data_IF_654295548675
#
_entry.id   IF_654295548675
#
_cell.length_a   1.000
_cell.length_b   1.000
_cell.length_c   1.000
_cell.angle_alpha   90.00
_cell.angle_beta   90.00
_cell.angle_gamma   90.00
#
_symmetry.space_group_name_H-M   'P 1'
#
loop_
_entity.id
_entity.type
_entity.pdbx_description
1 polymer ?
#
# COMPACT_ATOMS: atom_id res chain seq x y z
N UNK A 1 1.27 21.94 7.38
CA UNK A 1 -0.49 23.30 7.44
C UNK A 1 -1.42 22.41 6.37
N UNK A 2 -1.98 21.88 6.74
CA UNK A 2 -3.21 21.38 5.79
C UNK A 2 -4.27 22.36 5.62
N UNK A 3 -4.62 22.94 4.16
CA UNK A 3 -5.40 23.56 3.69
C UNK A 3 -6.61 23.28 3.00
N UNK A 4 -7.80 23.86 2.58
CA UNK A 4 -9.48 23.14 2.22
C UNK A 4 -8.77 22.55 1.29
N UNK A 5 -7.83 21.73 0.11
CA UNK A 5 -7.16 21.04 -0.39
C UNK A 5 -8.03 19.85 -0.09
N UNK A 6 -6.74 19.19 1.43
CA UNK A 6 -6.90 17.85 2.23
C UNK A 6 -8.80 17.61 2.16
N UNK A 7 -9.00 18.44 3.20
CA UNK A 7 -10.63 18.12 2.87
C UNK A 7 -11.67 17.67 1.83
N UNK A 8 -11.38 18.36 0.66
CA UNK A 8 -12.09 18.22 -0.95
C UNK A 8 -11.02 17.05 -1.48
N UNK A 9 -10.01 16.96 -0.99
CA UNK A 9 -9.71 15.45 -1.33
C UNK A 9 -10.41 14.19 -0.74
N UNK A 10 -10.80 14.57 0.55
CA UNK A 10 -11.46 13.75 1.31
C UNK A 10 -12.66 13.34 0.94
N UNK A 11 -13.28 14.34 0.28
CA UNK A 11 -14.49 14.18 -0.02
C UNK A 11 -14.77 13.07 -1.42
N UNK A 12 -13.16 13.64 -2.33
CA UNK A 12 -13.04 12.61 -3.26
C UNK A 12 -13.39 11.38 -3.34
N UNK A 13 -12.16 11.07 -2.34
CA UNK A 13 -12.15 9.24 -1.73
C UNK A 13 -13.07 9.18 -1.64
N UNK A 14 -13.92 9.77 -0.57
CA UNK A 14 -15.17 8.80 -0.25
C UNK A 14 -15.91 8.67 -1.41
N UNK A 15 -16.25 9.49 -2.60
CA UNK A 15 -17.82 9.51 -3.68
C UNK A 15 -16.86 8.49 -4.38
N UNK A 16 -15.30 7.96 -4.73
CA UNK A 16 -14.89 6.77 -5.25
C UNK A 16 -14.81 5.67 -4.63
N UNK A 17 -15.02 5.66 -3.24
CA UNK A 17 -15.14 4.29 -2.02
C UNK A 17 -15.80 4.31 -1.66
N UNK A 18 -17.49 5.27 -2.07
CA UNK A 18 -18.60 5.18 -0.77
C UNK A 18 -19.02 3.41 -0.59
N UNK A 19 -19.02 2.41 -1.46
CA UNK A 19 -19.79 1.53 -1.39
C UNK A 19 -18.16 0.52 -1.40
N UNK A 20 -17.25 0.17 -0.92
CA UNK A 20 -16.32 -0.28 -1.26
C UNK A 20 -15.99 -1.04 0.38
N UNK A 21 -15.68 -1.95 0.92
CA UNK A 21 -15.48 -2.60 2.03
C UNK A 21 -13.96 -3.04 1.70
N UNK A 22 -13.41 -3.65 2.93
CA UNK A 22 -12.20 -4.31 2.78
C UNK A 22 -12.14 -5.40 2.82
N UNK A 23 -11.36 -6.10 2.59
CA UNK A 23 -11.34 -7.33 1.98
C UNK A 23 -11.78 -8.37 2.88
N UNK A 24 -12.89 -9.48 2.74
CA UNK A 24 -13.37 -10.32 3.27
C UNK A 24 -13.79 -9.81 4.98
N UNK A 25 -14.18 -8.33 4.75
CA UNK A 25 -15.01 -8.21 6.12
C UNK A 25 -16.09 -6.51 5.82
N UNK A 26 -16.57 -6.28 7.26
CA UNK A 26 -17.63 -5.06 6.53
C UNK A 26 -17.32 -3.41 6.64
N UNK A 27 -16.06 -3.65 6.96
CA UNK A 27 -15.12 -2.35 7.72
C UNK A 27 -15.01 -1.45 6.11
N UNK A 28 -15.31 -0.21 6.26
CA UNK A 28 -15.58 0.82 4.81
C UNK A 28 -14.30 1.16 4.56
N UNK A 29 -13.73 1.00 3.83
CA UNK A 29 -12.57 0.78 2.91
C UNK A 29 -12.00 2.74 2.88
N UNK A 30 -12.63 3.47 3.52
CA UNK A 30 -12.43 4.80 3.73
C UNK A 30 -11.76 4.42 5.20
N UNK A 31 -11.58 3.76 6.00
CA UNK A 31 -11.14 3.68 7.34
C UNK A 31 -9.77 3.55 6.77
N UNK A 32 -8.99 2.39 5.51
CA UNK A 32 -7.91 2.23 5.03
C UNK A 32 -7.25 3.66 4.70
N UNK A 33 -7.69 4.76 3.64
CA UNK A 33 -7.49 5.57 3.04
C UNK A 33 -7.14 6.78 4.81
N UNK A 34 -8.34 6.84 5.07
CA UNK A 34 -7.81 8.18 6.59
C UNK A 34 -6.40 6.99 7.11
N UNK A 35 -6.20 5.80 7.44
CA UNK A 35 -4.76 5.69 8.34
C UNK A 35 -4.16 5.60 7.61
N UNK A 36 -4.15 5.74 5.83
CA UNK A 36 -2.78 5.56 4.92
C UNK A 36 -1.96 7.13 5.58
N UNK A 37 -3.31 8.21 4.79
CA UNK A 37 -3.25 9.30 4.97
C UNK A 37 -2.56 9.99 6.81
N UNK A 38 -3.10 9.23 7.81
CA UNK A 38 -2.59 9.56 8.99
C UNK A 38 -0.92 8.92 9.30
N UNK A 39 -0.78 7.51 8.68
CA UNK A 39 0.50 7.45 8.45
C UNK A 39 1.52 8.03 8.03
N UNK A 40 1.21 8.81 6.73
CA UNK A 40 1.95 9.53 5.90
C UNK A 40 2.41 10.83 6.78
N UNK A 41 1.38 11.21 7.15
CA UNK A 41 1.44 12.68 7.98
C UNK A 41 2.61 12.65 9.60
N UNK A 42 2.24 11.55 10.26
CA UNK A 42 2.75 11.45 11.44
C UNK A 42 4.30 11.04 10.61
N UNK A 43 4.97 10.80 9.98
CA UNK A 43 5.88 10.50 8.93
C UNK A 43 6.49 11.27 8.51
N UNK A 44 6.06 12.79 8.18
CA UNK A 44 6.44 14.06 7.89
C UNK A 44 5.87 14.55 6.43
N UNK A 45 4.94 13.85 6.16
CA UNK A 45 4.16 14.39 4.67
C UNK A 45 3.91 15.68 5.00
N UNK A 46 3.92 16.40 3.36
CA UNK A 46 3.49 17.19 3.15
C UNK A 46 2.20 17.44 2.46
N UNK A 47 1.24 18.46 2.54
CA UNK A 47 0.06 18.73 2.00
C UNK A 47 -0.10 17.73 0.76
N UNK A 48 0.54 17.51 -0.06
CA UNK A 48 0.45 16.70 -1.78
C UNK A 48 0.58 15.30 -1.38
N UNK A 49 1.74 14.71 -0.47
CA UNK A 49 1.70 13.68 -0.34
C UNK A 49 0.55 12.80 0.76
N UNK A 50 0.12 14.01 1.68
CA UNK A 50 -0.96 13.60 2.34
C UNK A 50 -2.05 13.37 1.43
N UNK A 51 -2.36 14.15 0.69
CA UNK A 51 -3.83 14.05 -0.51
C UNK A 51 -3.14 12.65 -1.45
N UNK A 52 -2.04 12.60 -1.97
CA UNK A 52 -1.33 11.51 -2.62
C UNK A 52 -1.75 10.08 -1.85
N UNK A 53 -1.73 9.66 -0.60
CA UNK A 53 -1.41 9.00 0.09
C UNK A 53 -3.50 8.73 0.39
N UNK A 54 -4.06 9.60 0.77
CA UNK A 54 -5.67 9.88 0.62
C UNK A 54 -6.38 8.71 -0.36
N UNK A 55 -5.66 9.20 -1.65
CA UNK A 55 -6.49 8.81 -3.33
C UNK A 55 -5.34 8.17 -3.76
N UNK A 56 -4.56 7.32 -3.05
CA UNK A 56 -3.49 6.14 -3.60
C UNK A 56 -4.11 5.10 -4.24
N UNK A 57 -5.19 4.56 -4.15
CA UNK A 57 -5.81 3.30 -4.34
C UNK A 57 -7.17 3.93 -5.82
N UNK A 58 -7.45 5.13 -5.85
CA UNK A 58 -8.62 5.73 -6.32
C UNK A 58 -8.38 5.77 -7.89
N UNK A 59 -7.17 5.47 -8.15
CA UNK A 59 -7.24 5.07 -10.21
C UNK A 59 -7.21 3.70 -10.31
N UNK A 60 -7.16 2.45 -9.31
CA UNK A 60 -7.09 1.45 -9.02
C UNK A 60 -8.25 0.58 -9.11
N UNK A 61 -9.02 1.08 -7.74
CA UNK A 61 -9.92 0.27 -7.53
C UNK A 61 -10.80 1.37 -7.64
N UNK A 62 -10.81 2.43 -7.68
CA UNK A 62 -12.73 3.34 -7.69
C UNK A 62 -13.49 3.30 -8.80
N UNK A 63 -12.47 3.04 -10.32
CA UNK A 63 -13.88 2.32 -11.39
C UNK A 63 -15.12 1.38 -11.26
N UNK A 64 -14.06 0.78 -10.32
CA UNK A 64 -15.07 -0.65 -10.00
C UNK A 64 -16.27 -0.24 -9.56
N UNK A 65 -15.70 0.53 -8.96
CA UNK A 65 -17.36 1.03 -7.59
C UNK A 65 -18.15 2.04 -8.51
N UNK A 66 -17.65 2.96 -9.31
CA UNK A 66 -18.38 4.01 -9.47
C UNK A 66 -18.95 3.79 -11.06
N UNK A 67 -18.49 2.75 -11.44
CA UNK A 67 -18.60 2.68 -13.39
C UNK A 67 -17.66 3.83 -13.74
N UNK A 68 -17.10 4.73 -13.24
CA UNK A 68 -16.63 6.19 -13.75
C UNK A 68 -14.76 5.98 -14.43
N UNK A 69 -14.31 6.11 -15.55
CA UNK A 69 -12.90 6.55 -16.29
C UNK A 69 -11.82 6.77 -14.98
N UNK A 70 -11.37 5.94 -14.81
CA UNK A 70 -9.82 6.05 -14.43
C UNK A 70 -9.02 7.30 -14.93
N UNK A 71 -9.07 7.84 -16.16
CA UNK A 71 -8.24 8.75 -16.92
C UNK A 71 -9.67 9.96 -16.51
N UNK A 72 -10.61 10.05 -16.12
CA UNK A 72 -11.28 11.09 -15.59
C UNK A 72 -11.24 11.50 -13.96
N UNK A 73 -11.10 10.49 -13.40
CA UNK A 73 -10.63 10.81 -12.05
C UNK A 73 -8.57 11.48 -12.12
N UNK A 74 -8.18 10.67 -12.77
CA UNK A 74 -6.82 11.62 -13.11
C UNK A 74 -6.68 12.95 -13.17
N UNK A 75 -7.61 13.58 -14.58
CA UNK A 75 -7.93 15.03 -14.89
C UNK A 75 -8.31 15.62 -13.91
N UNK A 76 -9.70 15.00 -13.11
CA UNK A 76 -9.73 15.69 -11.92
C UNK A 76 -9.01 16.10 -10.72
N UNK A 77 -7.78 14.83 -10.39
CA UNK A 77 -6.93 15.00 -9.36
C UNK A 77 -5.69 16.30 -9.80
N UNK A 78 -5.69 16.44 -11.45
CA UNK A 78 -4.52 17.56 -11.70
C UNK A 78 -5.50 18.66 -12.14
N UNK A 79 -6.98 18.28 -11.86
CA UNK A 79 -7.40 20.64 -11.88
C UNK A 79 -7.52 20.78 -10.51
N UNK A 80 -7.94 19.86 -9.39
CA UNK A 80 -8.09 20.24 -8.30
C UNK A 80 -6.69 19.91 -7.39
N UNK A 81 -5.69 19.68 -7.33
CA UNK A 81 -5.10 19.39 -6.69
C UNK A 81 -3.35 19.58 -7.07
N UNK A 82 -2.76 19.55 -8.50
CA UNK A 82 -2.36 20.45 -9.64
C UNK A 82 -0.96 18.22 -9.79
N UNK A 83 -0.26 18.43 -11.50
CA UNK A 83 0.23 17.41 -11.36
C UNK A 83 0.98 16.72 -10.58
N UNK A 84 1.70 17.62 -9.61
CA UNK A 84 2.79 16.37 -8.33
C UNK A 84 1.56 15.60 -7.58
N UNK A 85 0.52 15.82 -7.03
CA UNK A 85 -0.27 14.63 -6.92
C UNK A 85 -1.01 13.72 -7.37
N UNK A 86 -1.23 14.09 -8.89
CA UNK A 86 -1.41 13.02 -10.07
C UNK A 86 -0.10 12.26 -10.33
N UNK A 87 1.03 12.60 -9.95
CA UNK A 87 1.90 11.74 -10.27
C UNK A 87 2.30 11.17 -9.04
N UNK A 88 1.66 11.21 -7.94
CA UNK A 88 2.35 10.61 -6.95
C UNK A 88 1.02 9.46 -6.41
N UNK A 89 -0.19 9.64 -7.13
CA UNK A 89 -1.04 8.69 -7.28
C UNK A 89 -1.15 7.58 -8.38
N UNK A 90 -0.59 8.28 -9.66
CA UNK A 90 -0.09 7.34 -10.46
C UNK A 90 1.03 5.91 -10.16
N UNK A 91 2.03 6.41 -9.21
CA UNK A 91 2.78 6.00 -8.84
C UNK A 91 2.62 5.21 -7.93
N UNK A 92 1.40 5.07 -7.16
CA UNK A 92 0.88 4.46 -6.12
C UNK A 92 -0.34 2.92 -6.78
N UNK A 93 -0.76 3.35 -7.63
CA UNK A 93 -1.17 2.67 -8.67
C UNK A 93 -0.64 1.26 -9.54
N UNK A 94 -1.05 -0.27 -9.01
CA UNK A 94 -0.96 -1.14 -9.47
C UNK A 94 -0.97 -1.23 -10.73
N UNK A 95 -0.20 -1.44 -12.21
CA UNK A 95 -0.05 -1.28 -13.43
C UNK A 95 -1.40 -1.83 -13.64
N UNK A 96 -2.24 -1.15 -13.70
CA UNK A 96 -3.46 -1.13 -14.72
C UNK A 96 -2.84 -1.99 -16.20
N UNK A 97 -3.51 -2.90 -16.62
CA UNK A 97 -3.04 -3.00 -18.02
C UNK A 97 -3.52 -2.21 -18.98
N UNK A 98 -2.89 -2.37 -20.27
CA UNK A 98 -3.28 -1.82 -21.26
C UNK A 98 -4.82 -2.06 -21.72
N UNK A 99 -5.81 -1.34 -21.98
CA UNK A 99 -7.27 -1.82 -22.28
C UNK A 99 -7.04 -3.06 -23.85
N UNK A 100 -7.85 -3.84 -22.91
CA UNK A 100 -7.12 -5.45 -23.69
C UNK A 100 -6.49 -6.28 -23.36
N UNK A 101 -5.63 -5.92 -22.28
CA UNK A 101 -4.65 -7.21 -22.04
C UNK A 101 -4.57 -7.96 -21.19
N UNK A 102 -4.01 -8.90 -20.30
CA UNK A 102 -4.37 -9.40 -19.39
C UNK A 102 -3.28 -8.49 -18.80
N UNK A 103 -3.80 -8.70 -17.21
CA UNK A 103 -2.40 -8.19 -16.46
C UNK A 103 -1.54 -9.71 -15.98
N UNK A 104 -0.32 -8.88 -16.06
CA UNK A 104 1.07 -9.98 -15.69
C UNK A 104 0.68 -10.56 -14.49
N UNK A 105 1.19 -11.85 -14.82
CA UNK A 105 1.58 -12.65 -13.78
C UNK A 105 1.63 -12.63 -12.56
N UNK A 106 1.23 -12.20 -11.11
CA UNK A 106 1.21 -11.79 -9.61
C UNK A 106 2.99 -11.83 -9.20
N UNK A 107 3.67 -12.43 -9.47
CA UNK A 107 5.00 -12.82 -9.67
C UNK A 107 6.09 -12.07 -9.65
N UNK A 108 5.58 -11.28 -11.67
CA UNK A 108 6.28 -10.65 -12.14
C UNK A 108 6.01 -9.12 -11.97
N UNK A 109 5.12 -8.91 -11.87
CA UNK A 109 4.06 -7.64 -11.16
C UNK A 109 5.02 -7.52 -9.52
N UNK A 110 4.65 -7.79 -8.68
CA UNK A 110 5.39 -7.71 -7.06
C UNK A 110 7.17 -7.78 -7.53
N UNK A 111 7.80 -8.44 -8.04
CA UNK A 111 8.97 -8.35 -8.16
C UNK A 111 9.45 -7.02 -9.29
N UNK A 112 8.95 -6.51 -9.99
CA UNK A 112 8.96 -5.09 -10.97
C UNK A 112 8.80 -4.11 -10.07
N UNK A 113 7.75 -4.36 -9.30
CA UNK A 113 7.21 -3.02 -7.87
C UNK A 113 8.21 -3.38 -6.90
N UNK A 114 9.38 -4.31 -6.38
CA UNK A 114 10.25 -4.15 -5.71
C UNK A 114 11.30 -3.69 -5.81
N UNK A 115 11.78 -3.81 -7.06
CA UNK A 115 13.04 -3.56 -7.96
C UNK A 115 12.84 -1.92 -8.11
N UNK A 116 11.36 -1.56 -8.85
CA UNK A 116 10.86 -0.03 -8.69
C UNK A 116 11.15 0.79 -7.64
N UNK A 117 10.80 0.21 -5.81
CA UNK A 117 11.08 0.99 -4.89
C UNK A 117 12.58 1.34 -4.93
N UNK A 118 13.56 0.06 -5.32
CA UNK A 118 14.69 0.76 -5.13
C UNK A 118 15.38 2.19 -5.85
N UNK A 119 15.04 2.41 -6.56
CA UNK A 119 14.75 4.02 -7.63
C UNK A 119 13.96 5.15 -7.42
N UNK A 120 12.99 4.75 -6.70
CA UNK A 120 11.97 5.54 -6.73
C UNK A 120 12.35 6.81 -5.64
N UNK A 121 11.56 7.98 -5.87
CA UNK A 121 12.07 9.15 -4.97
C UNK A 121 11.17 9.19 -3.66
N UNK A 122 11.52 9.91 -2.68
CA UNK A 122 11.33 9.95 -1.46
C UNK A 122 9.58 10.36 -0.89
N UNK A 123 8.92 10.83 -1.50
CA UNK A 123 7.95 11.15 -1.73
C UNK A 123 6.71 9.88 -2.62
N UNK A 124 6.98 8.77 -3.04
CA UNK A 124 6.52 7.94 -3.42
C UNK A 124 6.37 7.00 -2.57
N UNK A 125 8.30 6.72 -1.93
CA UNK A 125 8.37 5.79 -0.76
C UNK A 125 7.29 5.83 0.22
N UNK A 126 7.40 7.44 0.33
CA UNK A 126 6.37 7.90 2.23
C UNK A 126 5.39 7.23 1.90
N UNK A 127 4.36 7.21 0.41
CA UNK A 127 3.20 6.88 0.35
C UNK A 127 3.05 4.96 0.09
N UNK A 128 3.94 5.20 -0.27
CA UNK A 128 3.68 3.35 -0.81
C UNK A 128 3.92 2.68 0.86
N UNK A 129 5.36 3.24 1.52
CA UNK A 129 5.44 2.75 2.75
C UNK A 129 4.33 2.82 3.38
N UNK A 130 3.28 4.27 3.67
CA UNK A 130 2.26 3.89 4.77
C UNK A 130 1.25 3.33 4.44
N UNK A 131 0.90 3.33 2.92
CA UNK A 131 -0.12 1.84 2.54
C UNK A 131 0.57 0.82 3.26
N UNK A 132 1.67 0.23 2.79
CA UNK A 132 2.21 -1.35 3.21
C UNK A 132 2.37 -1.14 4.95
N UNK A 133 2.60 -0.31 5.39
CA UNK A 133 2.49 -0.14 6.64
C UNK A 133 0.78 -0.24 7.48
N UNK A 134 0.13 0.62 7.08
CA UNK A 134 -0.83 0.07 7.74
C UNK A 134 -1.81 -1.13 7.10
N UNK A 135 -1.35 -1.46 5.76
CA UNK A 135 -1.78 -3.27 5.63
C UNK A 135 -1.50 -4.06 6.69
N UNK A 136 -0.38 -3.97 6.54
CA UNK A 136 1.02 -4.79 7.58
C UNK A 136 -0.10 -4.70 9.13
N UNK A 137 -0.16 -3.62 9.71
CA UNK A 137 -0.93 -3.44 10.63
C UNK A 137 -2.11 -4.34 10.99
N UNK A 138 -3.02 -4.25 9.93
CA UNK A 138 -4.43 -4.49 9.55
C UNK A 138 -4.15 -6.12 10.29
N UNK A 139 -3.29 -6.65 9.14
CA UNK A 139 -2.91 -8.36 9.13
C UNK A 139 -2.64 -8.49 10.16
N UNK A 140 -1.41 -8.14 11.05
CA UNK A 140 -1.24 -8.42 11.83
C UNK A 140 -2.47 -8.53 13.36
N UNK A 141 -2.54 -7.73 13.21
CA UNK A 141 -4.31 -7.25 14.35
C UNK A 141 -4.95 -8.59 13.82
N UNK A 142 -5.79 -8.60 12.58
CA UNK A 142 -6.44 -10.03 12.57
C UNK A 142 -5.64 -11.35 12.64
N UNK A 143 -4.30 -11.54 12.49
CA UNK A 143 -3.55 -12.89 12.20
C UNK A 143 -3.76 -13.05 14.20
N UNK A 144 -3.67 -11.87 14.98
CA UNK A 144 -3.64 -12.29 16.80
C UNK A 144 -4.71 -12.14 16.85
N UNK A 145 -5.95 -11.61 16.37
CA UNK A 145 -7.38 -12.28 16.68
C UNK A 145 -7.65 -13.74 16.64
N UNK A 146 -7.08 -14.31 15.39
CA UNK A 146 -7.22 -15.80 15.78
C UNK A 146 -6.42 -16.43 16.42
N UNK A 147 -7.13 -17.74 17.24
CA UNK A 147 -6.46 -18.75 17.86
C UNK A 147 -5.24 -19.34 16.63
N UNK A 148 -4.27 -19.44 17.41
CA UNK A 148 -2.78 -20.20 16.83
C UNK A 148 -2.96 -21.06 15.53
N UNK A 149 -4.35 -22.14 16.37
CA UNK A 149 -4.39 -23.35 14.83
C UNK A 149 -5.16 -22.57 14.14
N UNK A 150 -5.42 -21.46 13.88
CA UNK A 150 -6.41 -20.76 12.46
C UNK A 150 -5.89 -19.65 11.74
N UNK A 151 -4.42 -19.30 11.93
CA UNK A 151 -4.11 -18.25 11.77
C UNK A 151 -3.67 -18.24 10.53
N UNK A 152 -3.37 -19.71 9.89
CA UNK A 152 -2.77 -20.05 8.93
C UNK A 152 -4.32 -20.01 7.79
N UNK A 153 -5.48 -20.48 8.32
CA UNK A 153 -6.56 -20.04 7.75
C UNK A 153 -7.17 -19.05 7.08
N UNK A 154 -6.91 -17.82 8.15
CA UNK A 154 -6.84 -16.59 7.52
C UNK A 154 -5.96 -15.87 6.42
N UNK A 155 -5.19 -16.76 6.45
CA UNK A 155 -4.45 -16.50 4.90
C UNK A 155 -5.09 -17.02 3.53
N UNK A 156 -5.82 -17.78 3.72
CA UNK A 156 -6.62 -18.25 2.63
C UNK A 156 -7.43 -17.18 1.89
N UNK A 157 -8.24 -16.29 2.24
CA UNK A 157 -8.37 -14.57 1.94
C UNK A 157 -7.19 -14.31 0.28
N UNK A 158 -6.24 -14.39 0.57
CA UNK A 158 -5.06 -14.10 -0.12
C UNK A 158 -4.88 -14.68 -1.69
N UNK A 159 -4.41 -15.02 -2.54
CA UNK A 159 -4.37 -15.34 -3.63
C UNK A 159 -2.66 -16.49 -3.68
N UNK A 160 -2.48 -15.76 -2.58
CA UNK A 160 -1.18 -16.34 -2.46
C UNK A 160 -0.80 -16.99 -1.28
N UNK A 161 -1.55 -17.11 -0.50
CA UNK A 161 -1.62 -18.01 1.26
C UNK A 161 -0.94 -17.03 1.82
N UNK A 162 -0.30 -18.12 2.84
CA UNK A 162 0.65 -17.27 3.90
C UNK A 162 1.43 -17.13 3.54
N UNK A 163 2.37 -18.16 3.06
CA UNK A 163 3.67 -18.47 2.53
C UNK A 163 4.06 -17.07 1.16
N UNK A 164 3.37 -16.74 0.31
CA UNK A 164 3.47 -15.84 -0.21
C UNK A 164 3.34 -14.48 -0.02
N UNK A 165 2.24 -14.31 0.53
CA UNK A 165 2.01 -13.02 1.06
C UNK A 165 2.70 -12.42 2.81
N UNK A 166 2.93 -13.26 3.22
CA UNK A 166 4.36 -13.50 4.39
C UNK A 166 5.33 -12.92 3.49
N UNK A 167 6.06 -13.52 3.09
CA UNK A 167 7.66 -13.37 1.49
C UNK A 167 7.28 -11.89 1.11
N UNK A 168 6.08 -11.23 0.55
CA UNK A 168 5.97 -10.10 0.23
C UNK A 168 6.09 -9.36 0.85
N UNK A 169 5.66 -9.07 2.16
CA UNK A 169 5.80 -8.28 3.12
C UNK A 169 7.62 -8.71 3.22
N UNK A 170 8.04 -9.36 3.52
CA UNK A 170 9.45 -9.73 4.14
C UNK A 170 10.36 -8.73 2.70
N UNK A 171 10.21 -9.31 1.71
CA UNK A 171 10.70 -8.46 0.41
C UNK A 171 10.51 -7.16 0.31
N UNK A 172 9.45 -6.68 1.05
CA UNK A 172 8.38 -5.17 0.49
C UNK A 172 9.76 -4.46 2.00
N UNK A 173 9.83 -5.34 2.98
CA UNK A 173 10.95 -4.27 3.90
C UNK A 173 12.24 -4.28 3.78
N UNK A 174 12.59 -5.73 3.50
CA UNK A 174 14.28 -5.68 2.45
C UNK A 174 14.61 -4.19 1.92
N UNK A 175 13.49 -3.87 0.33
CA UNK A 175 13.91 -3.35 -0.47
C UNK A 175 13.17 -1.66 0.22
N UNK A 176 12.77 -1.54 0.55
CA UNK A 176 12.50 0.03 1.75
C UNK A 176 13.28 0.27 2.37
N UNK A 177 14.14 -0.80 3.41
CA UNK A 177 15.14 -0.40 4.09
C UNK A 177 16.60 -0.18 3.12
N UNK A 178 16.73 -1.31 1.83
CA UNK A 178 17.57 -1.11 0.84
C UNK A 178 17.95 0.03 0.25
N UNK A 179 16.82 0.72 -0.14
CA UNK A 179 16.20 2.22 -0.77
C UNK A 179 17.00 3.67 -0.85
N UNK A 180 17.99 4.26 -1.08
CA UNK A 180 18.64 5.32 -1.00
C UNK A 180 18.55 6.00 -0.73
N UNK A 181 17.34 6.66 -1.04
CA UNK A 181 16.62 7.95 -0.35
C UNK A 181 15.51 7.84 0.61
N UNK A 182 15.59 6.64 1.20
CA UNK A 182 15.00 6.28 2.53
C UNK A 182 15.98 7.06 3.50
N UNK A 183 17.38 7.26 3.38
CA UNK A 183 18.18 7.99 4.26
C UNK A 183 17.85 9.58 4.19
N UNK A 184 17.40 10.00 2.93
CA UNK A 184 17.35 11.71 2.60
C UNK A 184 16.22 12.37 4.12
N UNK A 185 15.21 11.53 4.88
CA UNK A 185 14.24 12.05 5.89
C UNK A 185 14.61 11.50 7.02
N UNK A 186 14.68 11.74 8.08
CA UNK A 186 14.51 11.06 9.34
C UNK A 186 13.21 10.19 9.51
N UNK A 187 12.11 11.46 9.13
CA UNK A 187 10.58 10.26 9.33
C UNK A 187 10.41 9.55 8.37
N UNK A 188 11.20 9.03 6.96
CA UNK A 188 10.90 8.34 6.10
C UNK A 188 11.87 6.85 6.22
N UNK A 189 12.90 7.43 7.36
CA UNK A 189 13.66 6.12 8.12
C UNK A 189 13.07 5.06 9.07
N UNK A 190 12.26 5.95 9.71
CA UNK A 190 11.56 5.74 10.96
C UNK A 190 10.36 5.00 10.62
N UNK A 191 9.79 5.38 9.42
CA UNK A 191 8.53 4.76 8.44
C UNK A 191 9.13 3.36 8.17
N UNK A 192 9.93 3.12 7.37
CA UNK A 192 10.42 1.69 6.68
C UNK A 192 10.97 1.08 8.34
N UNK A 193 11.60 1.57 9.07
CA UNK A 193 11.87 1.12 10.55
C UNK A 193 10.73 -0.06 11.10
N UNK A 194 9.54 1.01 11.06
CA UNK A 194 8.20 0.35 11.57
C UNK A 194 7.56 -0.86 10.88
N UNK A 195 7.56 -0.13 9.73
CA UNK A 195 7.05 -1.11 8.73
C UNK A 195 7.95 -3.02 8.87
N UNK A 196 9.43 -2.66 8.94
CA UNK A 196 10.20 -4.02 8.97
C UNK A 196 10.05 -4.48 10.80
N UNK A 197 9.57 -4.05 11.24
CA UNK A 197 9.41 -4.48 13.03
C UNK A 197 7.46 -5.17 13.03
N UNK A 198 6.80 -4.40 12.49
CA UNK A 198 5.60 -4.96 11.73
C UNK A 198 5.32 -6.37 11.15
N UNK A 199 6.47 -6.24 10.08
CA UNK A 199 6.44 -7.77 9.25
C UNK A 199 6.96 -8.59 10.01
N UNK A 200 8.31 -8.39 10.88
CA UNK A 200 8.94 -9.35 11.70
C UNK A 200 7.60 -9.60 12.62
N UNK A 201 6.81 -9.07 13.63
CA UNK A 201 5.61 -9.14 14.25
C UNK A 201 4.78 -10.24 13.36
N UNK A 202 4.55 -10.27 12.35
CA UNK A 202 3.83 -10.84 11.34
C UNK A 202 4.47 -11.97 11.48
N UNK A 203 5.50 -12.57 10.83
CA UNK A 203 6.39 -13.57 10.87
C UNK A 203 6.15 -14.24 11.94
N UNK A 204 6.87 -13.79 13.02
CA UNK A 204 6.71 -14.43 14.32
C UNK A 204 5.05 -15.26 15.10
N UNK A 205 3.73 -13.91 14.66
CA UNK A 205 2.62 -14.80 14.76
C UNK A 205 2.64 -16.05 13.83
N UNK A 206 2.84 -15.94 12.73
CA UNK A 206 2.67 -16.95 12.19
C UNK A 206 4.07 -18.00 12.02
N UNK A 207 4.54 -17.93 12.84
CA UNK A 207 5.54 -19.45 12.97
C UNK A 207 6.70 -19.00 12.46
N UNK A 208 7.09 -18.19 12.01
CA UNK A 208 7.99 -18.14 10.81
C UNK A 208 9.11 -17.57 11.14
N UNK A 209 10.64 -17.68 10.90
CA UNK A 209 12.05 -16.86 10.96
C UNK A 209 12.00 -16.01 9.58
N UNK A 210 12.70 -14.54 9.81
CA UNK A 210 12.69 -13.74 8.52
C UNK A 210 13.14 -14.97 6.99
N UNK A 211 14.27 -15.38 7.57
CA UNK A 211 14.50 -16.44 6.19
C UNK A 211 13.94 -17.28 5.71
N UNK A 212 12.86 -18.10 6.06
CA UNK A 212 11.61 -19.18 5.74
C UNK A 212 11.06 -17.84 5.28
N UNK A 213 10.71 -16.52 5.85
CA UNK A 213 9.65 -15.82 5.05
C UNK A 213 10.16 -15.50 4.18
N UNK A 214 11.34 -15.18 3.51
CA UNK A 214 12.16 -14.59 2.49
C UNK A 214 12.30 -15.61 1.32
N UNK A 215 12.28 -16.80 1.75
CA UNK A 215 12.72 -18.24 0.75
C UNK A 215 11.18 -18.86 0.22
N UNK A 216 10.62 -19.09 1.53
CA UNK A 216 8.96 -19.84 1.50
C UNK A 216 8.16 -19.80 0.48
N UNK A 217 7.87 -18.12 0.14
CA UNK A 217 7.01 -18.10 -1.07
C UNK A 217 7.40 -18.18 -2.80
N UNK A 218 6.66 -17.56 -3.62
CA UNK A 218 6.65 -17.94 -5.03
C UNK A 218 7.36 -16.63 -5.84
N UNK A 219 8.30 -15.63 -4.85
CA UNK A 219 8.91 -14.51 -5.33
C UNK A 219 10.15 -15.29 -5.34
N UNK A 220 11.20 -14.88 -6.14
CA UNK A 220 12.48 -15.32 -6.20
C UNK A 220 13.02 -13.44 -6.15
N UNK A 221 13.88 -13.82 -4.77
CA UNK A 221 14.77 -12.65 -4.92
C UNK A 221 15.62 -12.18 -5.86
N UNK A 222 15.75 -11.08 -6.75
CA UNK A 222 16.76 -10.96 -7.82
C UNK A 222 18.04 -10.05 -6.44
#
# INVERSE_FOLDING_TARGET
>A
MLTDRFPDALNLAHAWHATQRRKGGEVPYISHLLGVASVALEFGADEDEAIAALLHDALEDGPEYTGRNASDLRLEIVRRFGERVAQLVDGATDDAPDAGQAKAPWQDRKAAYLRHLRAADTSMLLVSASDKLHNARTILTEVLTHPESQRAAFFERFSQGQAGTVQYYRLLADAFMAAPAGQARPGLRALFRELERTVSAIEHACGLTADEARTGGPLQAE
#
